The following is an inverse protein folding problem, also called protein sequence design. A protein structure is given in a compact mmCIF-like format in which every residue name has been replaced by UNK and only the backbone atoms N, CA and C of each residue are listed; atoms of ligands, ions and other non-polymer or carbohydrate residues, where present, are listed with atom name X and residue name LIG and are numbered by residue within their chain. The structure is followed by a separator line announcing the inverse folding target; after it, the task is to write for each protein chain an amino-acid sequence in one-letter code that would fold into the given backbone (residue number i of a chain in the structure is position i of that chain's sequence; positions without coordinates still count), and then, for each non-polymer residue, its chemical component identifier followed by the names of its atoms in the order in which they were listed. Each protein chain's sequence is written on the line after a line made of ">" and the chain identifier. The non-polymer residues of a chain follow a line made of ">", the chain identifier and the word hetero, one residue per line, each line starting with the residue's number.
data_IF_220513831179
#
_entry.id   IF_220513831179
#
_cell.length_a   1.000
_cell.length_b   1.000
_cell.length_c   1.000
_cell.angle_alpha   90.00
_cell.angle_beta   90.00
_cell.angle_gamma   90.00
#
_symmetry.space_group_name_H-M   'P 1'
#
loop_
_entity.id
_entity.type
_entity.pdbx_description
1 polymer ?
#
# COMPACT_ATOMS: atom_id res chain seq x y z
N UNK A 1 11.47 23.11 -7.57
CA UNK A 1 10.33 22.33 -8.23
C UNK A 1 10.96 20.93 -8.65
N UNK A 2 11.89 20.90 -8.92
CA UNK A 2 13.11 19.22 -9.15
C UNK A 2 12.82 18.46 -8.37
N UNK A 3 13.30 18.70 -6.68
CA UNK A 3 13.62 18.15 -5.67
C UNK A 3 11.89 17.41 -5.35
N UNK A 4 11.12 18.27 -5.68
CA UNK A 4 9.57 17.90 -5.29
C UNK A 4 9.19 16.74 -5.92
N UNK A 5 9.24 16.58 -7.37
CA UNK A 5 8.91 16.01 -8.08
C UNK A 5 9.67 14.67 -7.79
N UNK A 6 11.08 14.21 -7.80
CA UNK A 6 11.89 13.13 -7.22
C UNK A 6 11.56 12.89 -5.98
N UNK A 7 11.23 13.52 -4.95
CA UNK A 7 10.83 13.00 -3.73
C UNK A 7 9.29 12.45 -3.66
N UNK A 8 8.53 12.91 -4.35
CA UNK A 8 6.63 12.41 -5.05
C UNK A 8 7.09 10.88 -5.50
N UNK A 9 8.31 11.27 -6.56
CA UNK A 9 8.42 9.68 -7.33
C UNK A 9 8.94 8.36 -6.59
N UNK A 10 9.72 8.87 -5.97
CA UNK A 10 10.69 8.29 -4.47
C UNK A 10 9.71 7.93 -3.06
N UNK A 11 8.46 8.61 -3.09
CA UNK A 11 7.99 8.37 -1.72
C UNK A 11 6.71 7.37 -2.27
N UNK A 12 5.98 7.13 -3.95
CA UNK A 12 5.37 6.51 -4.60
C UNK A 12 6.17 5.16 -5.43
N UNK A 13 7.29 5.21 -5.23
CA UNK A 13 8.21 3.95 -4.91
C UNK A 13 8.37 2.67 -4.04
N UNK A 14 8.67 3.67 -2.75
CA UNK A 14 8.29 3.14 -1.54
C UNK A 14 7.26 3.03 -1.02
N UNK A 15 6.12 2.97 -1.63
CA UNK A 15 4.59 2.25 -1.33
C UNK A 15 4.60 1.49 -2.01
N UNK A 16 4.94 1.57 -2.84
CA UNK A 16 4.84 0.16 -3.91
C UNK A 16 5.70 -1.63 -3.48
N UNK A 17 6.76 -0.92 -3.01
CA UNK A 17 8.00 -1.95 -2.62
C UNK A 17 7.25 -2.00 -1.14
N UNK A 18 6.38 -1.68 0.12
CA UNK A 18 6.13 -1.71 1.13
C UNK A 18 4.90 -2.55 0.67
N UNK A 19 3.61 -2.26 -0.17
CA UNK A 19 2.58 -3.15 -0.74
C UNK A 19 3.13 -4.29 -1.43
N UNK A 20 4.13 -4.23 -2.54
CA UNK A 20 3.80 -5.73 -3.08
C UNK A 20 4.85 -6.15 -2.05
N UNK A 21 5.72 -6.03 -0.74
CA UNK A 21 6.30 -6.70 0.01
C UNK A 21 5.08 -7.17 1.17
N UNK A 22 4.61 -6.68 1.63
CA UNK A 22 3.51 -6.94 2.52
C UNK A 22 2.52 -8.31 1.97
N UNK A 23 1.83 -7.62 0.61
CA UNK A 23 1.08 -9.00 -0.05
C UNK A 23 1.82 -10.21 -0.30
N UNK A 24 2.68 -10.55 -0.49
CA UNK A 24 3.84 -11.57 -0.43
C UNK A 24 3.80 -12.10 0.63
N UNK A 25 4.30 -11.61 1.90
CA UNK A 25 4.85 -12.03 2.98
C UNK A 25 3.26 -12.11 3.85
N UNK A 26 2.36 -11.79 3.49
CA UNK A 26 0.52 -11.84 3.73
C UNK A 26 -0.01 -13.17 3.66
N UNK A 27 -0.18 -12.64 2.03
CA UNK A 27 -0.72 -13.71 1.02
C UNK A 27 -0.76 -14.86 0.57
N UNK A 28 1.03 -14.65 0.65
CA UNK A 28 2.00 -16.04 0.17
C UNK A 28 1.72 -17.29 0.81
N UNK A 29 1.81 -16.89 2.20
CA UNK A 29 1.52 -18.54 3.40
C UNK A 29 0.25 -18.85 3.36
N UNK A 30 -0.77 -17.79 3.28
CA UNK A 30 -2.00 -18.05 2.81
C UNK A 30 -2.84 -18.77 1.53
N UNK A 31 -1.49 -19.01 0.99
CA UNK A 31 -1.74 -19.51 -0.74
C UNK A 31 -1.18 -20.89 -0.84
N UNK A 32 0.12 -20.90 -0.09
CA UNK A 32 0.01 -22.43 0.03
C UNK A 32 0.29 -23.71 0.98
N UNK A 33 -0.73 -23.61 1.32
CA UNK A 33 -1.61 -24.80 2.39
C UNK A 33 -1.44 -24.31 3.96
N UNK A 34 -0.85 -23.27 4.16
CA UNK A 34 -0.70 -22.94 5.71
C UNK A 34 -1.74 -23.09 7.00
N UNK A 35 -2.75 -23.43 6.07
CA UNK A 35 -4.54 -23.67 7.04
C UNK A 35 -5.41 -24.86 6.60
N UNK A 36 -4.82 -25.95 7.25
CA UNK A 36 -5.70 -27.06 7.51
C UNK A 36 -7.29 -27.12 7.29
N UNK A 37 -8.08 -27.37 6.61
CA UNK A 37 -9.52 -27.29 7.71
C UNK A 37 -10.23 -25.99 7.23
N UNK A 38 -9.51 -24.92 6.90
CA UNK A 38 -10.19 -23.24 7.19
C UNK A 38 -11.35 -23.56 5.44
N UNK A 39 -12.48 -23.08 5.31
CA UNK A 39 -13.56 -22.99 4.17
C UNK A 39 -12.73 -21.99 3.34
N UNK A 40 -12.73 -22.63 1.99
CA UNK A 40 -11.82 -21.23 0.98
C UNK A 40 -12.45 -20.20 0.69
N UNK A 41 -13.55 -20.19 0.94
CA UNK A 41 -14.11 -19.01 0.81
C UNK A 41 -13.83 -17.80 1.79
N UNK A 42 -13.77 -18.05 2.83
CA UNK A 42 -13.80 -17.26 4.11
C UNK A 42 -12.16 -16.73 3.87
N UNK A 43 -11.19 -17.69 3.54
CA UNK A 43 -9.55 -17.30 3.13
C UNK A 43 -9.88 -16.09 1.55
N UNK A 44 -10.63 -16.84 0.74
CA UNK A 44 -10.80 -15.46 -0.02
C UNK A 44 -11.18 -14.15 0.44
N UNK A 45 -12.39 -14.19 1.27
CA UNK A 45 -12.93 -12.81 1.89
C UNK A 45 -11.82 -12.28 2.35
N UNK A 46 -10.87 -12.83 3.64
CA UNK A 46 -10.03 -12.05 4.29
C UNK A 46 -8.81 -11.50 2.93
N UNK A 47 -8.18 -12.27 1.99
CA UNK A 47 -7.34 -11.63 1.16
C UNK A 47 -7.81 -10.24 0.45
N UNK A 48 -9.20 -10.09 -0.25
CA UNK A 48 -9.53 -9.83 -0.55
C UNK A 48 -10.04 -8.45 0.10
N UNK A 49 -10.29 -7.82 1.15
CA UNK A 49 -10.30 -7.40 2.64
C UNK A 49 -8.99 -6.84 3.11
N UNK A 50 -8.19 -7.12 2.99
CA UNK A 50 -6.56 -6.72 3.43
C UNK A 50 -6.32 -6.28 1.91
N UNK A 51 -6.52 -6.36 0.46
CA UNK A 51 -6.46 -5.68 -0.28
C UNK A 51 -7.21 -4.37 -0.48
N UNK A 52 -8.53 -4.37 -0.12
CA UNK A 52 -8.98 -3.60 0.06
C UNK A 52 -8.45 -2.18 1.43
N UNK A 53 -7.79 -3.08 2.30
CA UNK A 53 -7.40 -1.96 2.85
C UNK A 53 -5.99 -1.28 2.89
N UNK A 54 -5.30 -2.07 2.43
CA UNK A 54 -3.86 -1.97 1.81
C UNK A 54 -4.12 -0.83 0.75
N UNK A 55 -5.06 -0.53 -0.28
CA UNK A 55 -5.42 0.51 -0.94
C UNK A 55 -5.97 1.81 -0.59
N UNK A 56 -6.61 1.81 0.54
CA UNK A 56 -6.73 2.68 1.31
C UNK A 56 -5.80 3.37 1.69
N UNK A 57 -4.97 2.71 2.33
CA UNK A 57 -3.51 3.36 3.04
C UNK A 57 -2.89 3.88 1.86
N UNK A 58 -2.64 3.24 0.77
CA UNK A 58 -1.79 4.09 -0.36
C UNK A 58 -2.89 5.11 -0.89
N UNK A 59 -4.12 5.33 -0.78
CA UNK A 59 -4.85 6.20 -1.26
C UNK A 59 -4.48 7.61 -0.29
N UNK A 60 -4.70 7.09 1.12
CA UNK A 60 -4.14 8.07 1.95
C UNK A 60 -2.70 8.76 2.14
N UNK A 61 -2.08 7.74 1.86
CA UNK A 61 -0.34 8.16 2.19
C UNK A 61 -0.15 9.35 0.78
N UNK A 62 -0.71 8.88 -0.10
CA UNK A 62 -0.21 9.76 -1.69
C UNK A 62 -1.40 11.51 -1.06
N UNK A 63 -2.69 11.08 -0.76
CA UNK A 63 -2.85 12.44 -0.44
C UNK A 63 -2.48 13.48 0.53
N UNK A 64 -1.98 12.65 1.63
CA UNK A 64 -1.25 13.39 2.51
C UNK A 64 0.24 13.81 2.18
N UNK A 65 0.81 13.02 1.09
CA UNK A 65 2.67 13.10 0.65
C UNK A 65 2.19 14.58 -0.40
N UNK A 66 0.86 14.30 -1.28
CA UNK A 66 0.39 15.52 -1.89
C UNK A 66 0.24 16.55 -1.03
N UNK A 67 -0.48 17.05 -0.25
CA UNK A 67 -0.86 18.10 0.81
C UNK A 67 0.57 18.61 1.02
N UNK A 68 1.43 17.89 1.30
CA UNK A 68 2.73 18.12 2.28
C UNK A 68 3.51 18.79 0.88
N UNK A 69 3.91 17.98 0.68
CA UNK A 69 4.72 18.72 -0.93
C UNK A 69 4.51 20.53 -1.88
N UNK A 70 2.93 19.72 -1.54
CA UNK A 70 2.73 21.37 -2.32
C UNK A 70 2.01 22.40 -1.80
N UNK A 71 1.96 22.45 -0.13
CA UNK A 71 1.86 23.43 0.67
C UNK A 71 3.26 24.28 1.00
N UNK A 72 4.22 23.25 0.60
CA UNK A 72 5.48 24.01 0.95
C UNK A 72 5.75 24.92 -0.14
N UNK A 73 5.03 24.65 -0.82
CA UNK A 73 5.56 26.02 -2.22
C UNK A 73 4.47 27.39 -1.46
N UNK A 74 3.63 27.05 -0.66
CA UNK A 74 2.89 28.38 -0.11
C UNK A 74 3.80 28.98 0.63
N UNK A 75 4.79 30.07 0.30
CA UNK A 75 5.40 30.98 1.42
C UNK A 75 6.09 32.04 0.71
N UNK A 76 4.59 33.06 0.70
CA UNK A 76 4.76 34.29 0.45
C UNK A 76 5.46 34.60 -1.05
#
# INVERSE_FOLDING_TARGET
>A
MAIKIYSFIFTMWVLILIGGGLIVTIIGPFSLGGIGNVNPIILSGIKVGIALVLIFVWVFTLTKVKNWIFKTDVKY
#
